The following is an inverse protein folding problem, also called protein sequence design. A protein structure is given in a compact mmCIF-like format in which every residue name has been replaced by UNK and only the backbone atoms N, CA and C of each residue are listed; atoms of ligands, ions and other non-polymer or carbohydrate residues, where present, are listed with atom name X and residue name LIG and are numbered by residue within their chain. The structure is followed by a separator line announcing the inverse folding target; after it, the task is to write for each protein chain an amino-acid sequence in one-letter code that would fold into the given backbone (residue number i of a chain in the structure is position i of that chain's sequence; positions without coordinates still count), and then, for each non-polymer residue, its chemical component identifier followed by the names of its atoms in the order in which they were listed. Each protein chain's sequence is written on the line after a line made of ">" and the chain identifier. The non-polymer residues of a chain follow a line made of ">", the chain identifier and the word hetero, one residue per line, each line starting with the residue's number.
data_IF_431479256431
#
_entry.id   IF_431479256431
#
_cell.length_a   1.000
_cell.length_b   1.000
_cell.length_c   1.000
_cell.angle_alpha   90.00
_cell.angle_beta   90.00
_cell.angle_gamma   90.00
#
_symmetry.space_group_name_H-M   'P 1'
#
loop_
_entity.id
_entity.type
_entity.pdbx_description
1 polymer ?
#
# COMPACT_ATOMS: atom_id res chain seq x y z
N UNK A 1 -13.52 9.22 7.47
CA UNK A 1 -12.36 8.31 8.01
C UNK A 1 -11.70 7.44 7.14
N UNK A 2 -11.78 6.76 6.44
CA UNK A 2 -11.34 5.38 5.22
C UNK A 2 -11.22 4.28 6.61
N UNK A 3 -11.81 3.30 6.77
CA UNK A 3 -11.20 2.02 7.92
C UNK A 3 -10.00 1.61 7.08
N UNK A 4 -9.49 0.55 7.93
CA UNK A 4 -8.57 -0.29 7.29
C UNK A 4 -8.67 -1.60 6.46
N UNK A 5 -9.94 -1.49 6.39
CA UNK A 5 -10.82 -2.47 5.45
C UNK A 5 -10.60 -1.86 4.35
N UNK A 6 -11.10 -0.77 4.28
CA UNK A 6 -11.43 0.14 3.16
C UNK A 6 -9.87 0.48 2.45
N UNK A 7 -8.79 0.87 3.40
CA UNK A 7 -7.64 1.42 2.45
C UNK A 7 -7.04 0.10 2.04
N UNK A 8 -6.91 -0.82 3.17
CA UNK A 8 -6.71 -2.29 2.30
C UNK A 8 -7.12 -2.92 1.51
N UNK A 9 -8.66 -2.50 0.77
CA UNK A 9 -9.51 -3.06 -0.14
C UNK A 9 -8.64 -2.22 -1.30
N UNK A 10 -8.65 -0.74 -1.24
CA UNK A 10 -8.20 -0.04 -2.47
C UNK A 10 -6.83 -0.14 -2.57
N UNK A 11 -5.71 -0.01 -1.57
CA UNK A 11 -4.50 -0.49 -2.16
C UNK A 11 -4.47 -1.58 -2.80
N UNK A 12 -4.84 -2.84 -2.19
CA UNK A 12 -4.92 -3.89 -2.93
C UNK A 12 -5.34 -3.70 -4.27
N UNK A 13 -6.10 -3.01 -4.74
CA UNK A 13 -6.73 -2.78 -6.13
C UNK A 13 -5.72 -1.89 -6.74
N UNK A 14 -4.89 -1.01 -6.00
CA UNK A 14 -3.71 -0.39 -6.75
C UNK A 14 -2.63 -1.57 -7.10
N UNK A 15 -2.24 -2.02 -6.24
CA UNK A 15 -1.14 -3.22 -6.37
C UNK A 15 -1.47 -3.99 -7.47
N UNK A 16 -2.99 -4.67 -7.43
CA UNK A 16 -3.62 -5.30 -8.49
C UNK A 16 -2.93 -4.49 -10.00
N UNK A 17 -3.34 -3.11 -10.41
CA UNK A 17 -3.45 -2.74 -11.38
C UNK A 17 -1.90 -2.63 -11.69
N UNK A 18 -0.89 -2.34 -10.82
CA UNK A 18 0.36 -1.79 -10.93
C UNK A 18 1.74 -3.14 -11.26
N UNK A 19 1.27 -3.83 -10.55
CA UNK A 19 1.68 -5.09 -9.96
C UNK A 19 1.35 -6.69 -10.32
N UNK A 20 0.30 -6.21 -10.76
CA UNK A 20 -0.12 -7.56 -11.13
C UNK A 20 -0.64 -8.66 -10.27
N UNK A 21 -0.24 -8.36 -8.74
CA UNK A 21 -1.20 -8.87 -7.52
C UNK A 21 -2.43 -8.92 -7.56
N UNK A 22 -2.86 -10.79 -7.24
CA UNK A 22 -4.39 -10.35 -6.95
C UNK A 22 -3.97 -9.70 -5.60
N UNK A 23 -5.84 -9.41 -5.46
CA UNK A 23 -6.10 -8.28 -4.42
C UNK A 23 -6.45 -9.39 -3.26
N UNK A 24 -6.98 -10.88 -3.35
CA UNK A 24 -7.14 -11.56 -1.87
C UNK A 24 -5.49 -11.43 -1.50
N UNK A 25 -4.54 -12.08 -2.42
CA UNK A 25 -3.67 -12.07 -2.06
C UNK A 25 -2.70 -10.45 -0.78
N UNK A 26 -3.22 -9.52 -0.95
CA UNK A 26 -2.82 -8.44 -0.23
C UNK A 26 -3.20 -8.26 1.17
N UNK A 27 -2.86 -9.47 1.94
CA UNK A 27 -3.05 -9.10 3.07
C UNK A 27 -2.26 -8.75 4.32
N UNK A 28 -2.65 -8.05 5.26
CA UNK A 28 -1.98 -6.95 6.08
C UNK A 28 -0.41 -7.63 6.55
N UNK A 29 -0.54 -8.97 6.81
CA UNK A 29 1.00 -9.99 7.22
C UNK A 29 1.43 -10.15 5.92
N UNK A 30 0.76 -9.71 4.85
CA UNK A 30 2.30 -10.46 3.47
C UNK A 30 3.14 -8.62 3.54
N UNK A 31 4.10 -9.15 3.07
CA UNK A 31 5.21 -8.32 2.84
C UNK A 31 4.92 -8.36 0.96
N UNK A 32 5.24 -7.34 0.48
CA UNK A 32 5.19 -6.37 -0.59
C UNK A 32 6.14 -6.76 -1.86
N UNK A 33 7.55 -6.78 -0.71
CA UNK A 33 8.35 -7.05 -1.97
C UNK A 33 8.81 -8.62 -1.64
N UNK A 34 8.58 -9.46 -0.60
CA UNK A 34 9.20 -10.58 -0.37
C UNK A 34 7.96 -11.72 -0.11
N UNK A 35 6.44 -11.51 -0.28
CA UNK A 35 5.68 -12.32 -0.52
C UNK A 35 4.72 -12.01 -1.65
N UNK A 36 4.22 -10.98 -1.91
CA UNK A 36 3.67 -10.02 -3.41
C UNK A 36 4.49 -10.11 -4.28
N UNK A 37 5.71 -10.56 -4.21
CA UNK A 37 7.09 -10.40 -5.48
C UNK A 37 6.78 -9.37 -5.97
N UNK A 38 6.47 -7.78 -5.40
CA UNK A 38 6.29 -6.16 -5.92
C UNK A 38 7.66 -5.62 -6.17
N UNK A 39 8.06 -5.85 -7.57
CA UNK A 39 9.13 -4.82 -8.01
C UNK A 39 9.19 -3.59 -7.35
N UNK A 40 10.29 -2.92 -6.76
CA UNK A 40 10.74 -1.82 -6.17
C UNK A 40 10.24 -0.36 -7.18
N UNK A 41 10.03 -0.90 -8.26
CA UNK A 41 9.70 -0.05 -9.13
C UNK A 41 7.73 0.75 -8.71
N UNK A 42 7.19 -0.99 -8.97
CA UNK A 42 5.57 -0.85 -8.90
C UNK A 42 5.33 -0.58 -7.27
N UNK A 43 6.13 -0.65 -6.28
CA UNK A 43 6.08 -0.13 -5.24
C UNK A 43 5.77 1.27 -4.99
N UNK A 44 7.07 2.26 -6.17
CA UNK A 44 6.72 3.63 -6.09
C UNK A 44 5.20 4.40 -6.48
N UNK A 45 5.05 3.74 -8.13
CA UNK A 45 3.60 3.50 -9.02
C UNK A 45 2.61 3.34 -7.27
N UNK A 46 2.72 2.21 -6.62
CA UNK A 46 1.32 1.80 -5.85
C UNK A 46 1.44 3.31 -4.78
N UNK A 47 2.90 3.68 -4.12
CA UNK A 47 2.64 4.83 -3.02
C UNK A 47 2.31 5.95 -3.53
N UNK A 48 2.47 6.26 -4.87
CA UNK A 48 2.05 7.70 -5.19
C UNK A 48 0.52 7.43 -5.71
N UNK A 49 -0.18 6.54 -6.22
CA UNK A 49 -1.36 6.19 -6.37
C UNK A 49 -2.40 6.30 -5.27
N UNK A 50 -1.69 5.54 -4.19
CA UNK A 50 -2.11 5.70 -3.08
C UNK A 50 -2.59 6.87 -2.23
N UNK A 51 -1.22 8.75 -1.95
CA UNK A 51 -1.31 9.66 -2.17
C UNK A 51 -2.67 9.78 -2.40
N UNK A 52 -2.17 9.74 -3.78
CA UNK A 52 -3.02 10.44 -5.08
C UNK A 52 -4.61 10.27 -4.35
N UNK A 53 -4.90 8.71 -4.01
CA UNK A 53 -6.07 8.81 -3.90
C UNK A 53 -6.70 8.49 -2.46
N UNK A 54 -5.59 8.49 -1.39
CA UNK A 54 -6.37 9.25 0.09
C UNK A 54 -5.54 10.58 0.32
N UNK A 55 -5.29 11.31 0.00
CA UNK A 55 -5.07 12.64 0.04
C UNK A 55 -3.90 12.85 0.60
N UNK A 56 -3.28 11.90 1.28
CA UNK A 56 -1.77 11.48 1.99
C UNK A 56 -0.50 11.94 1.05
N UNK A 57 0.89 11.94 2.33
CA UNK A 57 1.69 12.28 1.34
C UNK A 57 2.82 11.36 2.92
N UNK A 58 3.27 10.38 1.53
CA UNK A 58 3.70 9.07 2.41
C UNK A 58 5.48 9.62 1.93
N UNK A 59 6.48 10.25 2.97
CA UNK A 59 7.82 10.65 2.57
C UNK A 59 8.71 9.28 2.38
N UNK A 60 9.63 9.37 1.44
CA UNK A 60 10.46 8.24 1.20
C UNK A 60 10.80 8.05 1.59
N UNK A 61 11.47 7.98 3.48
CA UNK A 61 11.87 7.61 4.81
C UNK A 61 10.94 6.25 5.09
N UNK A 62 10.02 6.69 5.24
CA UNK A 62 8.87 5.96 5.52
C UNK A 62 8.18 4.84 4.81
N UNK A 63 8.23 4.82 2.80
CA UNK A 63 8.06 4.36 2.11
C UNK A 63 8.84 2.79 2.21
N UNK A 64 10.07 3.51 2.50
CA UNK A 64 11.53 2.19 2.99
C UNK A 64 11.43 1.71 4.37
N UNK A 65 10.34 1.91 4.98
CA UNK A 65 10.02 1.35 6.12
C UNK A 65 8.54 0.47 5.95
N UNK A 66 7.70 0.97 5.07
CA UNK A 66 6.80 0.17 4.49
C UNK A 66 6.78 -1.06 4.20
N UNK A 67 7.18 -2.51 4.44
CA UNK A 67 7.87 -4.25 4.17
C UNK A 67 6.47 -4.60 4.05
N UNK A 68 5.59 -4.11 5.08
CA UNK A 68 4.06 -5.11 5.00
C UNK A 68 2.71 -4.74 4.19
N UNK A 69 1.85 -4.87 4.14
CA UNK A 69 0.71 -4.07 3.65
C UNK A 69 -0.04 -3.52 4.52
N UNK A 70 0.31 -4.19 5.99
CA UNK A 70 -0.08 -3.93 7.32
C UNK A 70 0.74 -2.42 7.55
N UNK A 71 1.66 -2.25 7.09
CA UNK A 71 2.27 -0.91 7.36
C UNK A 71 1.89 -0.24 6.81
N UNK A 72 1.31 -0.06 5.58
CA UNK A 72 1.28 0.67 4.76
C UNK A 72 -0.21 1.09 4.90
N UNK A 73 -1.38 0.46 5.64
CA UNK A 73 -2.42 0.71 5.52
C UNK A 73 -2.64 1.28 7.15
N UNK A 74 -1.44 0.94 7.80
CA UNK A 74 -1.58 1.85 9.38
C UNK A 74 -1.30 3.03 8.77
N UNK A 75 0.13 3.57 8.40
CA UNK A 75 0.82 4.93 7.84
C UNK A 75 -0.62 5.66 7.04
N UNK A 76 -1.35 5.29 6.24
CA UNK A 76 -2.35 5.67 5.55
C UNK A 76 -3.51 6.68 6.37
N UNK A 77 -3.82 4.92 7.37
CA UNK A 77 -4.76 5.56 8.45
C UNK A 77 -4.89 6.40 9.24
N UNK A 78 -3.20 6.64 9.54
CA UNK A 78 -2.55 7.84 10.72
C UNK A 78 -2.49 8.94 9.71
N UNK A 79 -2.62 8.82 8.70
CA UNK A 79 -1.71 9.77 7.64
C UNK A 79 -3.00 11.13 7.40
N UNK A 80 -4.75 10.01 7.69
CA UNK A 80 -5.92 10.58 7.18
C UNK A 80 -6.60 11.11 8.25
N UNK A 81 -5.87 10.82 9.95
CA UNK A 81 -6.38 11.26 11.22
C UNK A 81 -6.05 12.50 11.60
#
# INVERSE_FOLDING_TARGET
>A
MATTEEIRADLADIVNEVAGVDADDVQLDKSFVDDLDVDSLSMVEVVVAAEEKFGVTIPDDEVKNLKTVGDAVAFIERSQG
#
